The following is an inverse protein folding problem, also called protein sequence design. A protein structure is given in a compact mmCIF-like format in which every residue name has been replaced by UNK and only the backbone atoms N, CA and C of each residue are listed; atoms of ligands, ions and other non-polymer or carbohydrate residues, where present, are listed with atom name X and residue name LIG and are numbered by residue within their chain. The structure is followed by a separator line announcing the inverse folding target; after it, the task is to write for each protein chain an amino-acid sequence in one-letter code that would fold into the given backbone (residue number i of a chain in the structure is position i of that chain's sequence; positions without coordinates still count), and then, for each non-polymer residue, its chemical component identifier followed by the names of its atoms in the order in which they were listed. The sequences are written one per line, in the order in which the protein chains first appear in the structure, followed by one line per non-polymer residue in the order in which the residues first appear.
data_IF_122971707384
#
_entry.id   IF_122971707384
#
_cell.length_a   1.000
_cell.length_b   1.000
_cell.length_c   1.000
_cell.angle_alpha   90.00
_cell.angle_beta   90.00
_cell.angle_gamma   90.00
#
_symmetry.space_group_name_H-M   'P 1'
#
loop_
_entity.id
_entity.type
_entity.pdbx_description
1 polymer ?
#
# COMPACT_ATOMS: atom_id res chain seq x y z
N UNK A 1 -3.67 17.02 1.16
CA UNK A 1 -4.16 17.75 2.15
C UNK A 1 -4.72 17.05 3.63
N UNK A 2 -5.54 16.13 2.77
CA UNK A 2 -6.68 15.17 3.78
C UNK A 2 -6.13 14.65 4.56
N UNK A 3 -4.72 14.16 4.35
CA UNK A 3 -4.04 13.22 4.94
C UNK A 3 -3.07 14.14 5.88
N UNK A 4 -2.35 15.30 5.79
CA UNK A 4 -1.90 16.00 6.54
C UNK A 4 -2.91 16.58 7.94
N UNK A 5 -3.65 17.22 7.11
CA UNK A 5 -5.57 17.17 8.53
C UNK A 5 -5.59 15.60 9.33
N UNK A 6 -5.71 14.47 8.56
CA UNK A 6 -5.64 13.39 9.64
C UNK A 6 -4.24 12.76 10.57
N UNK A 7 -3.41 13.56 9.79
CA UNK A 7 -2.15 13.54 10.75
C UNK A 7 -1.81 14.33 11.75
N UNK A 8 -2.11 15.61 11.57
CA UNK A 8 -2.37 16.48 12.63
C UNK A 8 -3.33 16.34 13.80
N UNK A 9 -4.55 15.91 13.12
CA UNK A 9 -5.82 15.47 14.17
C UNK A 9 -5.76 14.69 14.88
N UNK A 10 -4.20 13.83 15.29
CA UNK A 10 -3.80 13.34 16.44
C UNK A 10 -2.78 14.00 17.55
N UNK A 11 -3.49 14.06 18.59
CA UNK A 11 -2.28 14.82 19.79
C UNK A 11 -0.88 14.58 19.72
N UNK A 12 -1.10 13.21 19.54
CA UNK A 12 0.36 12.41 20.15
C UNK A 12 1.12 13.00 18.49
N UNK A 13 0.71 13.28 17.85
CA UNK A 13 1.50 13.44 16.49
C UNK A 13 1.91 14.55 16.52
N UNK A 14 1.95 16.03 17.05
CA UNK A 14 1.72 17.08 17.19
C UNK A 14 2.99 16.98 18.08
N UNK A 15 2.89 16.16 19.18
CA UNK A 15 4.07 15.47 20.22
C UNK A 15 5.18 15.13 19.67
N UNK A 16 5.24 13.88 18.81
CA UNK A 16 6.06 13.64 17.97
C UNK A 16 7.19 14.65 17.23
N UNK A 17 6.27 15.57 16.44
CA UNK A 17 6.91 16.25 15.94
C UNK A 17 7.47 17.48 16.29
N UNK A 18 6.99 17.78 17.07
CA UNK A 18 7.73 18.92 18.04
C UNK A 18 9.12 18.26 19.22
N UNK A 19 9.24 17.15 19.58
CA UNK A 19 10.11 16.33 20.02
C UNK A 19 11.24 15.91 18.87
N UNK A 20 10.62 15.63 17.41
CA UNK A 20 11.59 15.45 16.79
C UNK A 20 12.47 16.82 16.15
N UNK A 21 11.88 17.72 16.08
CA UNK A 21 12.57 18.97 15.82
C UNK A 21 13.38 19.67 16.66
N UNK A 22 13.22 19.35 17.84
CA UNK A 22 14.37 19.82 19.19
C UNK A 22 15.33 18.54 19.11
N UNK A 23 15.13 17.66 18.90
CA UNK A 23 16.04 16.45 18.73
C UNK A 23 16.38 16.48 17.45
N UNK A 24 16.19 17.14 16.22
CA UNK A 24 17.17 17.55 15.22
C UNK A 24 17.95 18.88 15.55
N UNK A 25 17.60 19.70 16.15
CA UNK A 25 18.51 20.80 16.31
C UNK A 25 19.25 20.47 17.90
N UNK A 26 19.09 19.85 18.59
CA UNK A 26 20.19 19.48 19.70
C UNK A 26 20.94 18.61 18.93
N UNK A 27 21.13 17.26 18.00
CA UNK A 27 21.45 16.69 17.41
C UNK A 27 22.69 17.47 16.32
N UNK A 28 22.22 18.56 15.19
CA UNK A 28 22.83 19.06 14.78
C UNK A 28 23.74 20.10 15.57
N UNK A 29 23.49 20.84 16.97
CA UNK A 29 24.05 21.52 17.92
C UNK A 29 25.43 20.96 18.38
N UNK A 30 25.36 19.52 19.03
CA UNK A 30 26.02 18.72 19.91
C UNK A 30 26.93 17.78 19.03
N UNK A 31 26.36 17.64 18.00
CA UNK A 31 27.36 15.97 17.40
C UNK A 31 28.40 16.69 16.85
N UNK A 32 29.51 16.33 17.11
CA UNK A 32 30.78 16.68 16.07
C UNK A 32 30.86 16.75 14.75
N UNK A 33 30.59 15.59 14.18
CA UNK A 33 30.47 16.17 12.59
C UNK A 33 29.00 16.23 11.82
N UNK A 34 29.19 17.87 11.80
CA UNK A 34 27.85 18.30 11.12
C UNK A 34 27.87 17.90 9.79
N UNK A 35 28.13 17.28 9.22
CA UNK A 35 27.72 16.66 7.86
C UNK A 35 26.75 15.42 7.99
N UNK A 36 27.46 14.30 9.50
CA UNK A 36 26.63 13.15 9.47
C UNK A 36 25.44 14.13 9.69
N UNK A 37 24.99 14.82 10.83
CA UNK A 37 23.75 15.39 10.88
C UNK A 37 23.26 15.64 10.44
N UNK A 38 23.29 16.14 9.52
CA UNK A 38 22.97 17.30 8.03
C UNK A 38 22.23 16.19 7.00
N UNK A 39 23.26 15.05 6.66
CA UNK A 39 23.40 13.93 6.15
C UNK A 39 21.88 13.31 6.54
N UNK A 40 22.23 12.77 8.07
CA UNK A 40 20.77 11.91 8.79
C UNK A 40 19.86 12.84 8.83
N UNK A 41 19.55 14.27 9.07
CA UNK A 41 18.23 14.68 9.05
C UNK A 41 17.84 15.07 7.51
N UNK A 42 18.96 15.15 6.76
CA UNK A 42 18.34 15.10 5.03
C UNK A 42 17.76 13.78 4.64
N UNK A 43 18.66 12.43 4.97
CA UNK A 43 17.70 11.49 5.14
C UNK A 43 16.31 11.19 5.65
N UNK A 44 16.30 11.30 6.48
CA UNK A 44 15.01 11.34 7.52
C UNK A 44 14.00 12.62 6.87
N UNK A 45 14.23 13.73 6.14
CA UNK A 45 13.33 14.64 5.50
C UNK A 45 12.73 13.59 4.23
N UNK A 46 13.95 13.39 3.37
CA UNK A 46 13.96 12.34 2.24
C UNK A 46 12.68 11.59 2.25
N UNK A 47 12.68 10.31 3.13
CA UNK A 47 12.56 9.25 3.81
C UNK A 47 11.16 9.61 4.38
N UNK A 48 10.91 10.75 5.43
CA UNK A 48 9.72 11.98 5.20
C UNK A 48 8.83 11.76 4.35
N UNK A 49 9.03 12.57 3.40
CA UNK A 49 8.75 12.83 1.94
C UNK A 49 8.43 11.68 1.13
N UNK A 50 9.23 10.64 0.98
CA UNK A 50 9.15 9.47 0.11
C UNK A 50 7.97 8.82 0.69
N UNK A 51 8.23 8.50 2.18
CA UNK A 51 7.28 7.66 2.78
C UNK A 51 5.57 8.47 2.97
N UNK A 52 5.67 9.64 2.71
CA UNK A 52 3.93 10.44 2.86
C UNK A 52 3.64 10.37 0.96
N UNK A 53 4.55 10.10 0.09
CA UNK A 53 4.48 10.00 -1.39
C UNK A 53 3.82 8.38 -1.52
N UNK A 54 4.19 7.45 -0.66
CA UNK A 54 4.69 5.87 -0.68
C UNK A 54 3.56 5.70 0.32
N UNK A 55 2.97 5.99 1.38
CA UNK A 55 2.08 5.67 2.31
C UNK A 55 0.67 5.17 1.52
N UNK A 56 0.82 5.60 0.52
CA UNK A 56 -0.80 5.45 -0.54
C UNK A 56 -0.32 3.70 -1.25
N UNK A 57 0.90 3.67 -1.07
CA UNK A 57 1.05 2.30 -1.88
C UNK A 57 1.47 1.17 -1.00
N UNK A 58 2.75 1.10 -0.12
CA UNK A 58 2.96 -0.10 1.25
C UNK A 58 3.21 0.25 2.31
N UNK A 59 2.65 -0.23 3.54
CA UNK A 59 3.08 0.46 5.15
C UNK A 59 4.32 -0.16 5.29
N UNK A 60 5.32 -0.81 4.60
CA UNK A 60 6.51 -1.34 4.93
C UNK A 60 7.45 -0.01 4.36
N UNK A 61 7.43 0.97 3.97
CA UNK A 61 8.30 2.13 3.79
C UNK A 61 8.08 2.68 4.65
N UNK A 62 7.40 2.62 5.69
CA UNK A 62 7.50 3.50 6.89
C UNK A 62 8.48 3.03 8.05
N UNK A 63 8.81 1.46 7.85
CA UNK A 63 9.22 1.08 9.51
C UNK A 63 10.76 2.15 9.24
N UNK A 64 11.91 2.04 8.28
CA UNK A 64 13.14 3.25 8.55
C UNK A 64 12.87 4.63 9.05
N UNK A 65 12.12 4.96 8.67
CA UNK A 65 10.98 5.99 9.18
C UNK A 65 11.12 6.04 10.36
N UNK A 66 10.28 5.33 11.02
CA UNK A 66 9.73 5.34 12.35
C UNK A 66 10.74 4.93 13.34
N UNK A 67 11.99 4.35 12.52
CA UNK A 67 13.56 4.27 13.72
C UNK A 67 14.04 5.31 13.46
N UNK A 68 14.23 6.00 12.72
CA UNK A 68 14.94 7.41 13.04
C UNK A 68 13.94 8.55 13.42
N UNK A 69 12.83 8.45 13.29
CA UNK A 69 12.46 9.13 14.22
C UNK A 69 12.22 8.90 15.35
N UNK A 70 12.08 7.96 16.31
CA UNK A 70 12.71 7.31 17.64
C UNK A 70 14.06 7.21 18.08
N UNK A 71 14.88 7.81 17.39
CA UNK A 71 16.27 8.20 17.43
C UNK A 71 16.17 9.89 17.80
N UNK A 72 15.93 10.66 16.77
CA UNK A 72 15.58 11.81 17.02
C UNK A 72 14.97 12.34 18.60
N UNK A 73 13.65 11.67 18.43
CA UNK A 73 12.65 11.96 19.68
C UNK A 73 13.38 11.46 21.23
N UNK A 74 14.44 10.65 20.92
CA UNK A 74 15.26 10.00 22.20
C UNK A 74 15.86 11.18 22.27
N UNK A 75 16.96 11.81 21.07
CA UNK A 75 17.60 13.06 21.52
C UNK A 75 17.08 14.09 21.93
N UNK A 76 16.24 14.69 21.80
CA UNK A 76 15.02 15.82 21.93
C UNK A 76 15.02 15.42 23.18
N UNK A 77 14.76 14.23 24.23
CA UNK A 77 14.46 14.49 25.26
C UNK A 77 15.60 14.35 26.39
N UNK A 78 16.25 13.64 26.22
CA UNK A 78 17.53 13.67 27.21
C UNK A 78 18.43 15.00 26.94
N UNK A 79 18.32 16.09 25.68
CA UNK A 79 18.54 17.17 25.53
C UNK A 79 17.85 18.06 26.58
N UNK A 80 16.51 17.73 26.59
CA UNK A 80 15.61 18.78 27.45
C UNK A 80 15.61 18.32 28.82
N UNK A 81 16.30 16.98 29.30
CA UNK A 81 15.76 16.42 30.64
C UNK A 81 17.52 16.87 31.25
N UNK A 82 18.50 17.19 29.93
CA UNK A 82 19.66 17.88 30.49
C UNK A 82 19.68 19.65 31.12
N UNK A 83 18.88 20.11 30.36
CA UNK A 83 18.36 21.85 30.45
C UNK A 83 17.32 21.45 31.54
N UNK A 84 17.05 20.90 31.97
CA UNK A 84 15.85 20.81 33.69
C UNK A 84 16.77 21.28 34.99
N UNK A 85 16.72 22.27 35.46
CA UNK A 85 16.94 22.17 36.75
C UNK A 85 15.99 21.52 38.11
N UNK A 86 16.27 20.81 38.64
CA UNK A 86 15.48 20.08 39.77
C UNK A 86 14.97 19.00 39.90
N UNK A 87 15.27 17.81 40.65
CA UNK A 87 14.81 16.65 40.65
C UNK A 87 13.49 16.18 39.80
N UNK A 88 12.83 16.35 40.60
CA UNK A 88 11.33 16.15 40.44
C UNK A 88 10.99 16.75 38.65
N UNK A 89 11.52 17.57 38.26
CA UNK A 89 10.80 18.02 36.66
C UNK A 89 11.81 17.13 35.79
N UNK A 90 12.84 16.70 36.25
CA UNK A 90 13.94 15.62 35.67
C UNK A 90 13.18 14.71 35.42
N UNK A 91 12.58 13.95 36.68
CA UNK A 91 12.34 12.32 36.74
C UNK A 91 10.49 12.38 36.17
N UNK A 92 10.10 13.69 35.61
CA UNK A 92 8.81 13.57 35.40
C UNK A 92 8.75 13.87 33.81
N UNK A 93 10.00 14.19 33.20
CA UNK A 93 10.59 14.05 31.46
C UNK A 93 11.02 12.14 31.27
N UNK A 94 11.36 11.94 32.15
CA UNK A 94 12.29 10.70 32.13
C UNK A 94 11.13 9.29 32.07
N UNK A 95 10.27 9.69 33.14
CA UNK A 95 9.00 8.89 32.82
C UNK A 95 7.79 9.07 31.71
N UNK A 96 7.58 10.56 31.06
CA UNK A 96 7.14 10.63 29.97
C UNK A 96 8.48 10.10 29.20
N UNK A 97 9.41 10.28 28.76
CA UNK A 97 9.89 10.10 27.97
C UNK A 97 10.19 8.10 27.55
N UNK A 98 10.27 7.57 28.62
CA UNK A 98 9.75 6.19 28.60
C UNK A 98 8.11 5.64 28.26
N UNK A 99 7.41 6.24 28.58
CA UNK A 99 5.72 6.02 28.40
C UNK A 99 6.64 6.49 26.89
N UNK A 100 6.54 7.55 26.06
CA UNK A 100 6.27 7.93 24.61
C UNK A 100 6.87 6.62 24.13
N UNK A 101 8.31 6.28 25.05
CA UNK A 101 9.49 4.89 24.06
C UNK A 101 8.45 3.61 23.53
N UNK A 102 7.83 3.36 25.04
CA UNK A 102 6.88 2.13 24.89
C UNK A 102 5.39 2.27 24.75
N UNK A 103 5.00 3.45 24.40
CA UNK A 103 3.78 3.65 23.14
C UNK A 103 4.48 3.53 21.65
N UNK A 104 5.56 3.97 21.64
CA UNK A 104 6.30 3.80 20.09
C UNK A 104 6.56 2.31 20.11
N UNK A 105 7.43 1.15 20.78
CA UNK A 105 7.28 0.19 20.80
C UNK A 105 6.34 -0.83 20.48
N UNK A 106 5.50 -0.80 21.35
CA UNK A 106 3.73 -1.20 21.46
C UNK A 106 2.74 -1.18 20.12
N UNK A 107 3.29 0.36 19.94
CA UNK A 107 2.52 0.69 18.21
C UNK A 107 3.19 -0.13 16.85
N UNK A 108 4.69 -0.32 17.26
CA UNK A 108 5.26 -0.90 15.64
C UNK A 108 4.53 -2.00 16.28
N UNK A 109 4.94 -2.97 17.15
CA UNK A 109 4.58 -4.61 17.42
C UNK A 109 3.07 -4.90 17.60
N UNK A 110 2.10 -4.10 17.84
CA UNK A 110 0.42 -4.27 17.15
C UNK A 110 0.57 -4.00 15.91
N UNK A 111 1.33 -2.86 15.03
CA UNK A 111 1.16 -3.03 13.76
C UNK A 111 1.62 -4.16 12.94
N UNK A 112 2.76 -4.76 13.20
CA UNK A 112 3.43 -6.60 13.29
C UNK A 112 2.93 -7.65 13.33
N UNK A 113 2.21 -7.60 14.56
CA UNK A 113 1.07 -8.44 14.56
C UNK A 113 -0.62 -8.49 13.44
N UNK A 114 -0.50 -7.04 13.00
CA UNK A 114 -1.66 -7.20 12.32
C UNK A 114 -1.29 -6.92 10.99
N UNK A 115 -0.12 -7.28 10.51
CA UNK A 115 0.47 -7.80 9.03
C UNK A 115 0.68 -8.87 8.95
N UNK A 116 0.99 -9.23 10.32
CA UNK A 116 1.38 -11.01 9.84
C UNK A 116 -0.24 -11.82 10.32
N UNK A 117 -0.72 -11.21 11.01
CA UNK A 117 -2.57 -11.58 10.68
C UNK A 117 -3.18 -10.98 9.44
N UNK A 118 -2.99 -10.10 8.86
CA UNK A 118 -3.27 -9.88 7.64
C UNK A 118 -2.77 -10.93 6.66
N UNK A 119 -1.95 -11.07 6.25
CA UNK A 119 -1.17 -11.95 5.76
C UNK A 119 -1.49 -13.44 5.94
N UNK A 120 -1.97 -14.70 7.40
CA UNK A 120 -2.34 -15.15 7.58
C UNK A 120 -3.59 -14.69 6.99
N UNK A 121 -4.78 -14.17 7.33
CA UNK A 121 -6.17 -14.08 6.55
C UNK A 121 -5.60 -14.11 4.84
N UNK A 122 -4.97 -13.97 4.28
CA UNK A 122 -5.04 -13.77 2.94
C UNK A 122 -4.49 -15.08 2.45
N UNK A 123 -3.73 -15.65 3.15
CA UNK A 123 -2.88 -16.91 2.96
C UNK A 123 -4.56 -18.07 2.88
N UNK A 124 -4.99 -17.67 3.90
CA UNK A 124 -6.53 -18.88 4.37
C UNK A 124 -7.50 -18.75 3.08
N UNK A 125 -7.40 -17.46 2.61
CA UNK A 125 -7.97 -17.03 1.52
C UNK A 125 -7.83 -17.76 -0.13
N UNK A 126 -6.89 -17.07 -0.05
CA UNK A 126 -5.84 -17.66 -1.18
C UNK A 126 -6.06 -19.86 -1.42
N UNK A 127 -6.03 -20.23 -0.33
CA UNK A 127 -6.29 -21.51 0.41
C UNK A 127 -7.64 -22.24 -0.18
N UNK A 128 -8.57 -21.40 0.25
CA UNK A 128 -10.00 -21.63 -0.07
C UNK A 128 -9.72 -21.42 -1.89
N UNK A 129 -9.63 -20.36 -2.89
CA UNK A 129 -9.81 -20.45 -3.80
C UNK A 129 -9.15 -21.43 -4.68
N UNK A 130 -8.04 -21.74 -3.84
CA UNK A 130 -7.24 -23.26 -4.58
C UNK A 130 -8.44 -24.20 -4.51
N UNK A 131 -8.85 -24.09 -3.84
CA UNK A 131 -9.97 -25.61 -3.58
C UNK A 131 -11.33 -25.72 -4.58
N UNK A 132 -11.39 -23.63 -5.66
CA UNK A 132 -12.70 -23.64 -5.95
C UNK A 132 -12.51 -24.69 -7.64
N UNK A 133 -13.28 -24.89 -8.43
CA UNK A 133 -13.08 -25.46 -10.02
C UNK A 133 -12.24 -24.87 -10.61
N UNK A 134 -11.32 -25.58 -11.69
CA UNK A 134 -10.83 -25.24 -12.25
C UNK A 134 -11.51 -23.95 -13.34
N UNK A 135 -10.50 -22.45 -13.44
CA UNK A 135 -11.10 -21.76 -14.63
C UNK A 135 -12.58 -20.82 -14.01
N UNK A 136 -12.64 -20.85 -12.72
CA UNK A 136 -13.43 -19.80 -11.78
C UNK A 136 -13.49 -18.39 -12.55
N UNK A 137 -14.73 -17.69 -12.56
CA UNK A 137 -14.74 -16.59 -12.82
C UNK A 137 -14.38 -15.84 -11.31
N UNK A 138 -13.27 -14.70 -10.99
CA UNK A 138 -13.15 -14.47 -9.93
C UNK A 138 -12.75 -13.00 -9.41
N UNK A 139 -13.23 -12.44 -8.73
CA UNK A 139 -13.02 -10.93 -8.58
C UNK A 139 -12.60 -10.48 -7.52
N UNK A 140 -11.05 -10.00 -7.01
CA UNK A 140 -10.48 -10.18 -5.70
C UNK A 140 -10.26 -8.76 -5.46
N UNK A 141 -10.14 -8.19 -4.27
CA UNK A 141 -9.01 -7.02 -4.19
C UNK A 141 -7.78 -7.62 -4.33
N UNK A 142 -6.59 -5.59 -4.65
CA UNK A 142 -5.99 -5.84 -5.02
C UNK A 142 -5.04 -6.76 -3.88
N UNK A 143 -5.37 -6.76 -2.98
CA UNK A 143 -4.24 -7.28 -2.23
C UNK A 143 -3.67 -9.27 -2.40
N UNK A 144 -4.63 -9.73 -3.82
CA UNK A 144 -4.57 -11.05 -4.06
C UNK A 144 -3.44 -10.82 -5.65
N UNK A 145 -3.45 -9.60 -5.88
CA UNK A 145 -2.80 -9.64 -7.21
C UNK A 145 -0.82 -10.39 -6.80
N UNK A 146 -0.91 -11.15 -8.06
CA UNK A 146 0.40 -12.08 -7.81
C UNK A 146 0.24 -13.72 -7.02
N UNK A 147 -1.17 -13.66 -6.19
CA UNK A 147 -0.92 -14.79 -5.49
C UNK A 147 -1.81 -15.60 -6.00
N UNK A 148 -2.89 -15.38 -6.84
CA UNK A 148 -3.60 -16.60 -7.37
C UNK A 148 -3.28 -16.78 -8.83
N UNK A 149 -2.61 -18.02 -8.96
CA UNK A 149 -2.52 -18.46 -10.55
C UNK A 149 -3.60 -18.04 -11.50
N UNK A 150 -3.11 -17.39 -12.78
CA UNK A 150 -3.78 -17.03 -13.34
C UNK A 150 -4.14 -17.87 -14.73
N UNK A 151 -5.03 -17.64 -15.51
CA UNK A 151 -5.49 -18.84 -16.40
C UNK A 151 -4.86 -17.90 -17.76
N UNK A 152 -4.56 -18.61 -19.18
CA UNK A 152 -4.21 -18.28 -20.32
C UNK A 152 -5.45 -17.02 -20.78
N UNK A 153 -6.54 -17.17 -20.07
CA UNK A 153 -7.71 -15.79 -20.76
C UNK A 153 -7.59 -14.86 -20.17
N UNK A 154 -7.51 -14.88 -18.57
CA UNK A 154 -6.84 -13.45 -17.72
C UNK A 154 -5.44 -12.91 -18.18
N UNK A 155 -4.85 -13.78 -18.31
CA UNK A 155 -2.98 -13.35 -18.85
C UNK A 155 -3.13 -12.37 -20.31
N UNK A 156 -3.77 -13.04 -21.05
CA UNK A 156 -3.91 -12.02 -22.23
C UNK A 156 -4.87 -11.42 -22.17
N UNK A 157 -6.10 -10.95 -21.05
CA UNK A 157 -6.71 -9.98 -21.26
C UNK A 157 -6.18 -8.79 -20.25
N UNK A 158 -5.21 -8.98 -19.40
CA UNK A 158 -4.57 -8.19 -18.93
C UNK A 158 -3.14 -7.75 -20.05
N UNK A 159 -2.33 -8.68 -20.60
CA UNK A 159 -1.64 -8.24 -21.30
C UNK A 159 -2.12 -7.37 -22.26
N UNK A 160 -3.37 -7.45 -23.09
CA UNK A 160 -3.88 -6.39 -23.65
C UNK A 160 -3.93 -4.90 -23.38
N UNK A 161 -4.84 -5.24 -21.41
CA UNK A 161 -4.85 -4.04 -21.20
C UNK A 161 -3.74 -3.14 -21.24
N UNK A 162 -2.51 -3.75 -20.88
CA UNK A 162 -1.00 -3.20 -20.36
C UNK A 162 -0.61 -2.70 -21.66
N UNK A 163 -0.88 -3.30 -22.88
CA UNK A 163 -0.36 -2.52 -24.15
C UNK A 163 -1.26 -1.75 -24.65
N UNK A 164 -2.46 -1.27 -24.05
CA UNK A 164 -2.97 -0.36 -24.62
C UNK A 164 -2.63 0.96 -24.64
N UNK A 165 -2.90 1.77 -25.50
CA UNK A 165 -2.26 2.89 -26.13
C UNK A 165 -3.16 4.38 -25.29
N UNK A 166 -4.57 3.60 -25.16
CA UNK A 166 -5.27 4.88 -24.30
C UNK A 166 -5.30 4.74 -22.73
N UNK A 167 -4.77 3.39 -22.40
CA UNK A 167 -4.60 3.26 -21.31
C UNK A 167 -3.22 4.29 -20.59
N UNK A 168 -2.40 4.09 -21.65
CA UNK A 168 -1.03 4.62 -21.50
C UNK A 168 -0.74 6.16 -21.46
N UNK A 169 -1.58 6.73 -22.92
CA UNK A 169 -2.17 8.03 -22.56
C UNK A 169 -2.62 8.77 -21.94
N UNK A 170 -3.99 8.32 -20.97
CA UNK A 170 -4.59 8.31 -19.72
C UNK A 170 -3.71 8.48 -18.60
N UNK A 171 -2.61 7.21 -18.23
CA UNK A 171 -2.06 7.31 -17.25
C UNK A 171 -0.95 8.33 -17.30
N UNK A 172 -0.26 8.69 -18.40
CA UNK A 172 0.66 9.89 -19.09
C UNK A 172 0.36 11.26 -18.36
N UNK A 173 -1.08 11.29 -19.01
CA UNK A 173 -2.01 12.84 -18.85
C UNK A 173 -1.71 13.25 -17.37
N UNK A 174 -2.14 12.08 -16.79
CA UNK A 174 -2.37 12.49 -14.99
C UNK A 174 -1.40 12.62 -14.83
N UNK A 175 -0.30 11.83 -14.66
CA UNK A 175 1.22 11.96 -14.50
C UNK A 175 1.62 13.46 -14.71
N UNK A 176 1.18 13.69 -15.98
CA UNK A 176 1.58 15.21 -16.14
C UNK A 176 0.68 16.86 -15.94
N UNK A 177 -0.36 16.19 -15.47
CA UNK A 177 -1.90 17.00 -14.93
C UNK A 177 -1.95 17.99 -16.31
N UNK A 178 -2.13 16.85 -17.58
CA UNK A 178 -2.67 17.85 -18.71
C UNK A 178 -3.97 17.55 -18.75
N UNK A 179 -4.73 18.51 -19.09
CA UNK A 179 -6.23 18.29 -19.20
C UNK A 179 -5.80 17.18 -20.28
N UNK A 180 -7.40 16.22 -20.38
CA UNK A 180 -7.39 14.89 -21.13
C UNK A 180 -8.48 14.95 -22.41
N UNK A 181 -8.51 16.60 -23.13
CA UNK A 181 -9.13 17.34 -23.77
C UNK A 181 -7.99 17.82 -24.71
N UNK A 182 -6.74 17.98 -24.56
CA UNK A 182 -5.75 17.82 -25.56
C UNK A 182 -5.09 16.70 -25.69
N UNK A 183 -4.95 16.30 -27.40
CA UNK A 183 -5.02 14.75 -27.92
C UNK A 183 -3.71 14.88 -27.98
N UNK A 184 -2.83 14.28 -27.31
CA UNK A 184 -1.56 13.54 -27.35
C UNK A 184 -1.97 12.48 -27.78
N UNK A 185 -1.44 12.55 -28.65
CA UNK A 185 -1.06 11.71 -29.61
C UNK A 185 0.28 10.67 -29.41
N UNK A 186 0.18 9.48 -29.48
CA UNK A 186 0.98 8.33 -28.85
C UNK A 186 2.60 9.07 -29.99
N UNK A 187 2.45 9.64 -31.02
CA UNK A 187 3.58 10.23 -31.96
C UNK A 187 4.35 11.45 -31.15
N UNK A 188 2.83 12.69 -30.19
CA UNK A 188 3.52 13.70 -30.34
C UNK A 188 4.50 13.50 -28.49
N UNK A 189 4.87 12.31 -28.08
CA UNK A 189 5.03 12.84 -26.54
C UNK A 189 6.51 12.55 -26.39
N UNK A 190 7.12 13.36 -25.82
CA UNK A 190 8.62 13.44 -25.95
C UNK A 190 8.81 11.39 -25.26
N UNK A 191 10.20 11.18 -25.87
CA UNK A 191 10.52 9.53 -25.43
C UNK A 191 11.23 9.63 -24.23
N UNK A 192 11.69 10.49 -23.45
CA UNK A 192 12.05 10.50 -22.07
C UNK A 192 10.83 9.96 -21.14
N UNK A 193 9.29 10.66 -21.54
CA UNK A 193 8.61 11.05 -21.13
C UNK A 193 7.58 9.71 -21.11
N UNK A 194 7.74 8.94 -22.34
CA UNK A 194 7.40 7.35 -22.27
C UNK A 194 8.17 6.54 -21.61
N UNK A 195 9.69 6.66 -21.89
CA UNK A 195 10.62 5.58 -21.09
C UNK A 195 10.60 5.68 -19.48
N UNK A 196 10.03 7.05 -18.93
CA UNK A 196 9.82 7.25 -16.94
C UNK A 196 8.48 6.57 -17.01
N UNK A 197 7.27 7.19 -17.82
CA UNK A 197 6.40 7.24 -16.97
C UNK A 197 6.15 5.06 -17.16
N UNK A 198 6.34 4.62 -18.50
CA UNK A 198 5.69 3.10 -18.69
C UNK A 198 6.82 2.21 -18.28
N UNK A 199 8.18 2.44 -17.56
CA UNK A 199 9.01 1.62 -16.86
C UNK A 199 7.90 0.17 -16.40
N UNK A 200 7.31 0.20 -15.52
CA UNK A 200 6.52 -0.45 -15.10
C UNK A 200 5.75 -1.36 -16.09
N UNK A 201 4.90 -0.94 -17.11
CA UNK A 201 4.26 -1.72 -17.90
C UNK A 201 5.47 -2.66 -19.10
N UNK A 202 6.71 -1.79 -19.05
CA UNK A 202 7.66 -2.54 -19.88
C UNK A 202 7.69 -3.57 -19.69
N UNK A 203 7.77 -3.74 -17.74
CA UNK A 203 8.27 -4.90 -17.40
C UNK A 203 7.48 -5.82 -16.72
N UNK A 204 6.14 -5.21 -17.07
CA UNK A 204 4.41 -6.61 -16.76
C UNK A 204 4.58 -7.08 -18.25
N UNK A 205 5.08 -6.14 -19.37
CA UNK A 205 4.96 -6.72 -20.70
C UNK A 205 5.85 -8.42 -20.79
N UNK A 206 6.88 -8.05 -19.95
CA UNK A 206 7.81 -8.78 -20.09
C UNK A 206 7.24 -10.20 -18.81
N UNK A 207 6.54 -9.64 -17.57
CA UNK A 207 6.10 -10.45 -16.93
C UNK A 207 4.72 -11.67 -17.86
N UNK A 208 4.33 -10.66 -18.07
CA UNK A 208 2.71 -11.40 -19.06
C UNK A 208 3.53 -12.35 -20.24
N UNK A 209 4.69 -12.22 -20.95
CA UNK A 209 5.41 -13.02 -22.13
C UNK A 209 5.68 -14.32 -21.28
N UNK A 210 6.11 -14.22 -20.76
CA UNK A 210 6.93 -15.41 -19.74
C UNK A 210 5.37 -16.33 -19.48
N UNK A 211 4.77 -15.14 -18.48
CA UNK A 211 3.59 -16.16 -17.70
C UNK A 211 2.97 -16.97 -19.33
N UNK A 212 2.44 -16.53 -20.02
CA UNK A 212 1.61 -16.99 -21.04
C UNK A 212 2.50 -17.80 -22.06
N UNK A 213 3.79 -17.86 -21.63
CA UNK A 213 4.68 -19.14 -22.73
C UNK A 213 4.70 -20.34 -21.78
N UNK A 214 4.43 -20.32 -20.20
CA UNK A 214 4.98 -21.11 -19.59
C UNK A 214 3.67 -21.31 -18.87
N UNK A 215 1.98 -20.92 -19.14
CA UNK A 215 0.61 -20.95 -18.81
C UNK A 215 0.33 -22.45 -18.39
N UNK A 216 0.75 -23.43 -19.62
CA UNK A 216 0.44 -24.69 -20.21
C UNK A 216 1.29 -25.50 -19.76
N UNK A 217 2.28 -25.13 -19.11
CA UNK A 217 3.32 -25.83 -18.47
C UNK A 217 3.11 -27.24 -17.35
N UNK A 218 2.29 -27.08 -16.46
CA UNK A 218 1.92 -27.61 -15.26
C UNK A 218 0.91 -27.74 -15.03
N UNK A 219 0.67 -28.92 -14.19
CA UNK A 219 -1.08 -29.05 -13.82
C UNK A 219 -1.82 -28.72 -12.87
N UNK A 220 -1.48 -27.40 -12.69
CA UNK A 220 -1.81 -25.82 -11.64
C UNK A 220 -2.91 -25.84 -11.73
N UNK A 221 -3.93 -25.76 -11.19
CA UNK A 221 -5.44 -24.90 -11.71
C UNK A 221 -5.12 -23.68 -11.43
N UNK A 222 -6.25 -23.10 -12.43
CA UNK A 222 -5.59 -21.42 -12.51
C UNK A 222 -7.11 -20.79 -12.92
N UNK A 223 -7.44 -19.63 -12.26
CA UNK A 223 -8.49 -19.08 -12.37
C UNK A 223 -9.00 -18.12 -13.23
N UNK A 224 -9.91 -17.37 -13.41
CA UNK A 224 -9.98 -15.69 -14.58
C UNK A 224 -10.36 -14.82 -13.42
N UNK A 225 -8.77 -13.97 -12.97
CA UNK A 225 -9.50 -13.19 -11.96
C UNK A 225 -9.43 -12.22 -12.50
N UNK A 226 -9.87 -11.55 -12.08
CA UNK A 226 -10.24 -9.62 -12.01
C UNK A 226 -10.01 -8.86 -10.97
N UNK A 227 -8.70 -8.15 -10.67
CA UNK A 227 -9.00 -7.28 -9.60
C UNK A 227 -9.17 -5.90 -9.78
N UNK A 228 -9.59 -5.56 -8.39
CA UNK A 228 -10.43 -4.47 -8.02
C UNK A 228 -9.94 -3.35 -6.71
N UNK A 229 -10.01 -2.26 -7.11
CA UNK A 229 -9.34 -1.24 -6.08
C UNK A 229 -10.46 0.13 -6.19
N UNK A 230 -10.03 0.89 -5.06
CA UNK A 230 -10.32 2.16 -5.23
C UNK A 230 -9.96 3.43 -6.26
N UNK A 231 -9.14 2.62 -6.84
CA UNK A 231 -8.29 3.37 -7.93
C UNK A 231 -7.31 2.77 -8.96
N UNK A 232 -7.99 3.02 -9.77
CA UNK A 232 -6.86 2.28 -11.11
C UNK A 232 -6.34 2.82 -11.82
N UNK A 233 -5.88 4.22 -11.88
CA UNK A 233 -5.16 5.27 -12.90
C UNK A 233 -3.90 4.56 -12.97
N UNK A 234 -3.35 4.37 -12.45
CA UNK A 234 -1.64 3.64 -12.44
C UNK A 234 -1.73 1.78 -12.92
N UNK A 235 -2.96 1.29 -13.12
CA UNK A 235 -2.83 -0.49 -12.40
C UNK A 235 -4.08 -0.82 -14.11
N UNK A 236 -3.39 -1.13 -15.20
CA UNK A 236 -4.15 -1.37 -15.96
C UNK A 236 -5.19 -2.65 -15.90
N UNK A 237 -4.52 -3.32 -15.52
CA UNK A 237 -5.46 -4.91 -15.24
C UNK A 237 -6.67 -5.01 -13.81
N UNK A 238 -6.91 -3.61 -13.01
CA UNK A 238 -7.45 -3.02 -12.33
C UNK A 238 -8.59 -2.67 -12.74
N UNK A 239 -9.60 -3.32 -11.98
CA UNK A 239 -10.88 -2.09 -12.10
C UNK A 239 -11.00 -1.44 -11.35
N UNK A 240 -12.28 -0.19 -11.19
CA UNK A 240 -12.75 0.18 -10.27
C UNK A 240 -13.66 -0.47 -9.33
N UNK A 241 -13.70 -0.60 -7.75
CA UNK A 241 -14.54 -1.40 -7.05
C UNK A 241 -15.84 -1.47 -7.15
N UNK A 242 -16.62 -0.71 -7.77
CA UNK A 242 -17.97 0.23 -7.87
C UNK A 242 -18.44 -0.76 -9.47
N UNK A 243 -17.50 -0.88 -10.35
CA UNK A 243 -17.70 -1.41 -11.60
C UNK A 243 -17.90 -3.23 -10.95
N UNK A 244 -16.52 -3.73 -10.15
CA UNK A 244 -16.71 -5.02 -10.00
C UNK A 244 -17.85 -5.77 -9.14
N UNK A 245 -18.42 -4.54 -8.73
CA UNK A 245 -19.89 -4.70 -8.00
C UNK A 245 -20.74 -4.97 -8.78
N UNK A 246 -21.22 -3.90 -9.64
CA UNK A 246 -22.00 -3.87 -10.60
C UNK A 246 -21.27 -5.64 -11.24
N UNK A 247 -20.45 -5.65 -11.91
CA UNK A 247 -20.51 -6.77 -12.83
C UNK A 247 -20.58 -8.06 -12.10
N UNK A 248 -20.37 -8.76 -10.93
CA UNK A 248 -20.31 -9.25 -9.84
C UNK A 248 -22.23 -9.65 -9.95
N UNK A 249 -23.07 -8.23 -9.23
CA UNK A 249 -24.71 -8.73 -9.10
C UNK A 249 -24.96 -9.27 -10.96
N UNK A 250 -24.01 -8.68 -12.07
CA UNK A 250 -24.72 -8.68 -13.53
C UNK A 250 -24.24 -10.43 -13.70
N UNK A 251 -23.77 -11.40 -12.76
CA UNK A 251 -23.19 -12.65 -12.95
C UNK A 251 -22.15 -12.80 -13.64
N UNK A 252 -20.95 -11.65 -14.04
CA UNK A 252 -19.99 -11.93 -14.43
C UNK A 252 -18.88 -12.52 -14.18
N UNK A 253 -18.62 -13.01 -12.54
CA UNK A 253 -17.87 -13.62 -12.06
C UNK A 253 -18.80 -14.35 -11.08
N UNK A 254 -18.27 -15.78 -10.67
CA UNK A 254 -19.02 -16.51 -9.63
C UNK A 254 -18.96 -16.34 -8.58
N UNK A 255 -17.80 -15.64 -7.85
CA UNK A 255 -17.11 -15.37 -6.77
C UNK A 255 -16.47 -13.78 -6.84
N UNK A 256 -17.26 -13.42 -5.34
CA UNK A 256 -16.41 -11.67 -5.33
C UNK A 256 -15.70 -11.94 -3.78
N UNK A 257 -14.15 -11.70 -3.64
CA UNK A 257 -13.62 -11.13 -2.13
C UNK A 257 -13.53 -9.80 -2.47
N UNK A 258 -13.79 -9.74 -1.33
CA UNK A 258 -14.17 -8.07 -0.66
C UNK A 258 -13.37 -7.95 0.53
N UNK A 259 -12.43 -6.80 1.10
CA UNK A 259 -12.13 -6.40 2.08
C UNK A 259 -13.07 -5.63 3.15
N UNK A 260 -14.49 -4.98 2.14
CA UNK A 260 -15.48 -4.57 2.39
C UNK A 260 -16.64 -5.76 2.37
N UNK A 261 -17.81 -5.15 3.58
CA UNK A 261 -18.67 -6.03 3.51
C UNK A 261 -19.63 -5.53 2.17
N UNK A 262 -20.00 -6.41 1.53
CA UNK A 262 -21.18 -6.19 0.38
C UNK A 262 -22.74 -5.86 1.17
N UNK A 263 -22.87 -4.94 0.87
CA UNK A 263 -24.96 -4.79 1.22
C UNK A 263 -25.11 -5.76 0.74
N UNK A 264 -26.60 -6.38 1.48
CA UNK A 264 -27.89 -7.44 0.92
C UNK A 264 -27.29 -8.48 0.46
N UNK A 265 -26.02 -8.95 0.75
CA UNK A 265 -25.26 -10.46 0.61
C UNK A 265 -24.46 -10.88 2.10
N UNK A 266 -25.52 -12.36 1.86
CA UNK A 266 -24.31 -12.52 2.83
C UNK A 266 -23.35 -13.49 2.79
N UNK A 267 -22.12 -13.85 3.30
CA UNK A 267 -21.04 -14.33 2.67
C UNK A 267 -20.60 -15.71 2.93
N UNK A 268 -20.17 -16.68 1.91
CA UNK A 268 -20.23 -17.92 2.06
C UNK A 268 -19.19 -18.37 2.86
N UNK A 269 -18.10 -17.74 2.86
CA UNK A 269 -16.97 -17.45 3.57
C UNK A 269 -16.25 -16.27 4.35
N UNK A 270 -15.67 -15.76 5.57
CA UNK A 270 -14.85 -15.09 5.89
C UNK A 270 -13.80 -15.35 6.31
N UNK A 271 -12.78 -14.84 6.33
CA UNK A 271 -11.48 -14.88 6.53
C UNK A 271 -10.91 -14.10 7.46
N UNK A 272 -10.74 -14.48 9.18
CA UNK A 272 -10.31 -13.59 10.20
C UNK A 272 -9.59 -14.34 11.25
N UNK A 273 -8.31 -14.11 11.44
CA UNK A 273 -7.49 -14.83 11.98
C UNK A 273 -7.22 -13.59 13.39
N UNK A 274 -7.96 -13.19 14.14
CA UNK A 274 -7.56 -12.77 15.63
C UNK A 274 -7.03 -11.34 15.60
N UNK A 275 -7.47 -10.49 14.03
CA UNK A 275 -6.66 -9.49 13.79
C UNK A 275 -6.49 -9.13 12.17
N UNK A 276 -5.97 -8.16 11.73
CA UNK A 276 -5.73 -7.16 10.73
C UNK A 276 -7.37 -7.39 9.82
N UNK A 277 -7.00 -6.98 8.32
CA UNK A 277 -8.55 -6.54 7.24
C UNK A 277 -8.56 -8.08 7.46
N UNK A 278 -10.57 -8.27 7.58
CA UNK A 278 -11.20 -9.07 7.06
C UNK A 278 -11.26 -9.00 5.57
N UNK A 279 -11.65 -10.65 5.25
CA UNK A 279 -11.94 -10.80 3.90
C UNK A 279 -13.10 -11.98 3.65
N UNK A 280 -13.97 -11.55 2.72
CA UNK A 280 -15.71 -11.98 2.48
C UNK A 280 -15.46 -12.28 1.06
N UNK A 281 -15.45 -13.82 1.15
CA UNK A 281 -16.33 -14.37 -0.36
C UNK A 281 -17.50 -14.27 -0.09
N UNK A 282 -18.11 -14.27 -1.47
CA UNK A 282 -19.53 -14.18 -1.85
C UNK A 282 -19.37 -14.53 -3.09
N UNK A 283 -20.43 -15.56 -3.26
CA UNK A 283 -20.95 -15.91 -4.22
C UNK A 283 -22.29 -15.79 -5.15
N UNK A 284 -22.49 -15.08 -6.50
CA UNK A 284 -23.15 -15.23 -7.28
C UNK A 284 -24.30 -16.20 -6.91
N UNK A 285 -25.61 -15.86 -6.65
CA UNK A 285 -26.25 -17.02 -6.98
C UNK A 285 -27.69 -16.52 -7.65
N UNK A 286 -27.84 -16.97 -9.37
CA UNK A 286 -28.95 -16.68 -10.25
C UNK A 286 -30.09 -16.95 -9.28
N UNK A 287 -31.23 -15.29 -9.21
CA UNK A 287 -32.37 -15.12 -8.88
C UNK A 287 -33.01 -16.25 -9.77
N UNK A 288 -33.81 -17.32 -9.31
CA UNK A 288 -34.11 -17.74 -9.95
C UNK A 288 -35.60 -17.65 -10.02
#
# INVERSE_FOLDING_TARGET
MEFINNFFNKPINIFFSIFAIIGSWFWVKLYSSKFISFLFIANFLFILFSSLKAAQLYSTHTFPLSIMAIIMIGFGIDSIIKLVKGNLKKWVLEILALFLIFNSFWAIHKSNIAITEQLQNIADAVSWVKGLENNEKIALTLDFDGLIPKNKACLLREYDANASDNYRIHKLAKLLKMPLSDSISKFTIPILAQSFAFEDEKLFDTQYQIALKYVDSDSTKRFDTVYFFENNNNMSHCILKDQALRSFQAGKYKYIISKDQIPNLTPVKSFIKNGGDIFWAYEFKSVK
#
